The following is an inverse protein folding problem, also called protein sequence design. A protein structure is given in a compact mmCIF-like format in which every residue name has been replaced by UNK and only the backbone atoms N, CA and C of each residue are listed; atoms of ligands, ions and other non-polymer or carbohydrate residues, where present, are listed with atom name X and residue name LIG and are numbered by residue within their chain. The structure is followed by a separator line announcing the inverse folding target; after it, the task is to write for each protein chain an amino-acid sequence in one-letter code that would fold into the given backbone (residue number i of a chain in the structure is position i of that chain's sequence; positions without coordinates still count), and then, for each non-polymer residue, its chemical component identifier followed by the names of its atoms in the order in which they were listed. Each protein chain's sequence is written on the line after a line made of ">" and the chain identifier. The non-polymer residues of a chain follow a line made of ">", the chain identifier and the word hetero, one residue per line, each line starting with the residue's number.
data_IF_295722014051
#
_entry.id   IF_295722014051
#
_cell.length_a   1.000
_cell.length_b   1.000
_cell.length_c   1.000
_cell.angle_alpha   90.00
_cell.angle_beta   90.00
_cell.angle_gamma   90.00
#
_symmetry.space_group_name_H-M   'P 1'
#
loop_
_entity.id
_entity.type
_entity.pdbx_description
1 polymer ?
#
# COMPACT_ATOMS: atom_id res chain seq x y z
N UNK A 1 -5.97 12.37 -29.43
CA UNK A 1 -6.71 11.06 -29.24
C UNK A 1 -7.33 11.25 -27.99
N UNK A 2 -8.82 10.65 -27.92
CA UNK A 2 -9.45 10.26 -26.85
C UNK A 2 -9.48 9.57 -26.18
N UNK A 3 -8.47 9.52 -24.85
CA UNK A 3 -8.28 8.28 -23.99
C UNK A 3 -9.61 7.45 -23.04
N UNK A 4 -9.84 6.50 -23.36
CA UNK A 4 -10.84 6.26 -22.03
C UNK A 4 -10.31 5.91 -20.64
N UNK A 5 -10.46 6.54 -19.60
CA UNK A 5 -10.48 5.99 -18.54
C UNK A 5 -11.48 5.83 -17.32
N UNK A 6 -11.33 4.78 -16.33
CA UNK A 6 -11.69 4.37 -15.04
C UNK A 6 -10.95 5.01 -13.95
N UNK A 7 -11.57 5.93 -12.91
CA UNK A 7 -11.34 6.67 -11.85
C UNK A 7 -11.95 5.76 -10.71
N UNK A 8 -11.45 5.31 -9.88
CA UNK A 8 -11.22 4.24 -8.66
C UNK A 8 -10.39 4.37 -7.48
N UNK A 9 -10.93 4.01 -6.69
CA UNK A 9 -10.30 4.09 -5.18
C UNK A 9 -10.33 2.43 -4.79
N UNK A 10 -8.90 2.66 -3.75
CA UNK A 10 -9.18 1.25 -2.37
C UNK A 10 -8.69 2.39 -1.25
N UNK A 11 -9.72 2.35 -0.14
CA UNK A 11 -10.22 3.49 0.64
C UNK A 11 -9.46 4.36 0.85
N UNK A 12 -9.66 5.68 0.03
CA UNK A 12 -9.83 6.82 -0.23
C UNK A 12 -8.39 6.88 -0.98
N UNK A 13 -7.20 5.99 -1.19
CA UNK A 13 -6.16 6.04 -2.07
C UNK A 13 -6.73 6.06 -3.53
N UNK A 14 -6.69 7.41 -4.70
CA UNK A 14 -7.59 7.16 -5.59
C UNK A 14 -6.61 6.89 -6.91
N UNK A 15 -7.24 6.37 -8.44
CA UNK A 15 -6.56 6.16 -9.28
C UNK A 15 -7.11 6.96 -10.40
N UNK A 16 -6.39 6.63 -11.26
CA UNK A 16 -6.63 7.19 -12.95
C UNK A 16 -6.23 5.47 -13.24
N UNK A 17 -6.96 5.13 -13.88
CA UNK A 17 -7.07 3.29 -14.56
C UNK A 17 -6.97 3.71 -16.13
N UNK A 18 -6.20 3.24 -17.33
CA UNK A 18 -6.52 3.39 -18.25
C UNK A 18 -6.07 1.73 -19.18
N UNK A 19 -7.10 1.44 -19.39
CA UNK A 19 -6.69 0.03 -20.72
C UNK A 19 -6.04 0.26 -21.64
N UNK A 20 -4.60 0.29 -21.79
CA UNK A 20 -3.78 0.10 -23.27
C UNK A 20 -3.54 -1.47 -23.79
N UNK A 21 -4.29 -2.31 -23.75
CA UNK A 21 -4.70 -3.84 -24.47
C UNK A 21 -5.83 -3.62 -25.24
N UNK A 22 -6.99 -2.73 -25.47
CA UNK A 22 -7.72 -2.23 -25.96
C UNK A 22 -8.07 -1.02 -26.77
N UNK A 23 -7.26 -0.44 -26.06
CA UNK A 23 -6.54 1.36 -27.06
C UNK A 23 -5.11 1.81 -26.85
N UNK A 24 -4.77 1.76 -27.53
CA UNK A 24 -3.43 1.60 -28.38
C UNK A 24 -2.81 3.43 -28.15
N UNK A 25 -1.85 4.03 -26.90
CA UNK A 25 -1.44 4.90 -26.67
C UNK A 25 0.08 4.75 -25.79
N UNK A 26 1.17 5.68 -26.39
CA UNK A 26 1.97 5.87 -25.47
C UNK A 26 2.02 7.15 -24.43
N UNK A 27 1.94 6.45 -23.50
CA UNK A 27 1.53 7.08 -21.60
C UNK A 27 3.18 7.83 -21.34
N UNK A 28 3.68 9.13 -21.23
CA UNK A 28 4.49 9.39 -20.81
C UNK A 28 4.22 9.79 -19.13
N UNK A 29 5.36 10.07 -18.47
CA UNK A 29 5.00 10.73 -17.22
C UNK A 29 4.79 12.61 -17.08
N UNK A 30 4.76 12.85 -18.09
CA UNK A 30 4.01 14.17 -18.59
C UNK A 30 2.49 14.36 -18.43
N UNK A 31 2.19 12.97 -18.88
CA UNK A 31 0.51 12.92 -18.96
C UNK A 31 0.18 12.85 -17.19
N UNK A 32 0.78 11.63 -16.62
CA UNK A 32 0.39 11.21 -15.19
C UNK A 32 0.65 13.06 -14.53
N UNK A 33 1.72 13.43 -14.70
CA UNK A 33 2.04 15.42 -14.14
C UNK A 33 0.80 15.82 -14.59
N UNK A 34 0.26 16.04 -15.71
CA UNK A 34 -0.76 16.94 -16.09
C UNK A 34 -2.10 16.40 -15.85
N UNK A 35 -2.41 14.90 -15.84
CA UNK A 35 -4.01 14.93 -15.33
C UNK A 35 -3.79 14.59 -14.00
N UNK A 36 -2.99 14.44 -13.10
CA UNK A 36 -2.94 13.82 -11.73
C UNK A 36 -3.22 15.53 -10.79
N UNK A 37 -3.30 16.67 -11.41
CA UNK A 37 -3.81 17.48 -11.20
C UNK A 37 -5.20 17.58 -10.71
N UNK A 38 -5.49 18.32 -9.49
CA UNK A 38 -7.11 18.29 -8.90
C UNK A 38 -7.89 19.08 -9.52
N UNK A 39 -6.78 20.40 -9.79
CA UNK A 39 -7.82 21.60 -10.53
C UNK A 39 -7.80 21.37 -11.72
N UNK A 40 -6.85 21.39 -12.40
CA UNK A 40 -6.91 21.56 -14.15
C UNK A 40 -6.82 19.67 -14.72
N UNK A 41 -6.96 18.90 -14.28
CA UNK A 41 -6.73 17.86 -14.84
C UNK A 41 -7.91 16.47 -13.90
N UNK A 42 -7.87 15.44 -14.58
CA UNK A 42 -8.83 14.36 -13.42
C UNK A 42 -8.63 14.40 -11.90
N UNK A 43 -7.46 14.96 -11.44
CA UNK A 43 -7.09 14.30 -10.06
C UNK A 43 -6.56 12.97 -9.72
N UNK A 44 -5.77 12.67 -9.53
CA UNK A 44 -5.40 11.28 -8.56
C UNK A 44 -4.47 11.17 -7.74
N UNK A 45 -3.99 10.35 -6.88
CA UNK A 45 -2.35 10.12 -6.35
C UNK A 45 -1.97 9.12 -7.35
N UNK A 46 -2.10 8.31 -8.09
CA UNK A 46 -1.42 7.68 -9.19
C UNK A 46 -2.48 7.19 -10.36
N UNK A 47 -1.81 7.11 -11.28
CA UNK A 47 -1.93 6.49 -12.85
C UNK A 47 -1.62 5.14 -13.05
N UNK A 48 -2.72 4.37 -13.04
CA UNK A 48 -2.42 3.15 -13.50
C UNK A 48 -2.41 2.91 -14.97
N UNK A 49 -1.70 1.96 -15.61
CA UNK A 49 -2.01 1.39 -17.08
C UNK A 49 -1.61 -0.32 -17.29
N UNK A 50 -2.74 -0.80 -17.69
CA UNK A 50 -3.14 -1.90 -17.68
C UNK A 50 -2.78 -2.64 -19.74
N UNK A 51 -1.45 -3.40 -18.98
CA UNK A 51 -1.04 -3.46 -20.53
C UNK A 51 -0.79 -5.03 -20.97
N UNK A 52 -0.33 -5.05 -22.33
CA UNK A 52 -0.01 -6.49 -22.50
C UNK A 52 1.14 -7.13 -21.52
N UNK A 53 1.24 -8.39 -21.30
CA UNK A 53 3.00 -8.73 -20.42
C UNK A 53 3.67 -8.90 -21.40
N UNK A 54 4.81 -9.14 -20.79
CA UNK A 54 5.96 -8.91 -21.71
C UNK A 54 6.60 -10.87 -21.76
N UNK A 55 6.09 -11.14 -20.04
CA UNK A 55 5.98 -12.43 -19.91
C UNK A 55 5.09 -13.48 -20.35
N UNK A 56 5.03 -14.23 -21.13
CA UNK A 56 4.22 -15.34 -21.55
C UNK A 56 3.26 -15.69 -20.61
N UNK A 57 4.03 -16.16 -18.95
CA UNK A 57 3.50 -17.09 -17.83
C UNK A 57 2.49 -15.95 -16.96
N UNK A 58 2.76 -14.56 -17.44
CA UNK A 58 2.29 -14.09 -16.73
C UNK A 58 0.39 -13.72 -17.57
N UNK A 59 -0.72 -12.96 -17.03
CA UNK A 59 -1.37 -12.29 -17.41
C UNK A 59 -1.51 -11.00 -17.96
N UNK A 60 -0.80 -9.93 -17.25
CA UNK A 60 -0.69 -8.71 -17.65
C UNK A 60 0.24 -8.26 -17.03
N UNK A 61 0.75 -6.51 -17.77
CA UNK A 61 1.67 -5.92 -17.08
C UNK A 61 0.92 -4.85 -16.51
N UNK A 62 1.26 -4.48 -14.96
CA UNK A 62 0.73 -3.13 -14.27
C UNK A 62 2.13 -2.31 -14.13
N UNK A 63 1.43 -1.14 -14.95
CA UNK A 63 2.51 -0.08 -14.39
C UNK A 63 2.13 1.31 -13.65
N UNK A 64 2.60 2.07 -13.02
CA UNK A 64 2.06 2.61 -11.93
C UNK A 64 3.13 3.86 -11.62
N UNK A 65 2.43 5.25 -11.90
CA UNK A 65 2.65 6.39 -11.75
C UNK A 65 2.28 7.37 -10.87
N UNK A 66 2.63 7.73 -9.98
CA UNK A 66 2.83 8.91 -9.18
C UNK A 66 2.01 10.28 -9.98
N UNK A 67 1.42 11.10 -9.18
CA UNK A 67 0.68 12.26 -10.06
C UNK A 67 1.92 13.33 -10.23
N UNK A 68 3.08 13.59 -9.83
CA UNK A 68 3.99 13.89 -10.14
C UNK A 68 5.10 13.58 -11.30
N UNK A 69 4.37 11.72 -11.83
CA UNK A 69 5.25 11.25 -12.66
C UNK A 69 6.26 10.67 -13.00
N UNK A 70 6.40 10.10 -11.45
CA UNK A 70 8.24 9.32 -11.17
C UNK A 70 7.25 7.80 -11.25
N UNK A 71 7.80 6.87 -12.08
CA UNK A 71 7.39 5.54 -11.94
C UNK A 71 7.61 4.89 -10.85
N UNK A 72 6.78 4.13 -9.95
CA UNK A 72 6.74 2.82 -8.37
C UNK A 72 6.84 1.79 -9.10
N UNK A 73 7.21 0.71 -8.27
CA UNK A 73 7.59 -0.34 -8.35
C UNK A 73 6.17 -1.45 -8.02
N UNK A 74 5.17 -0.80 -6.80
CA UNK A 74 3.77 -1.28 -6.79
C UNK A 74 3.20 -0.52 -5.46
N UNK A 75 1.71 -1.05 -5.52
CA UNK A 75 1.14 -0.04 -4.69
C UNK A 75 0.22 -1.21 -4.33
N UNK A 76 0.17 -1.82 -3.21
CA UNK A 76 -0.77 -2.97 -2.77
C UNK A 76 -2.54 -1.94 -2.61
N UNK A 77 -2.88 -0.89 -2.82
CA UNK A 77 -4.48 -0.29 -3.33
C UNK A 77 -4.74 -0.23 -4.32
N UNK A 78 -3.20 0.15 -5.60
CA UNK A 78 -3.50 -0.01 -6.60
C UNK A 78 -3.75 -1.31 -7.28
N UNK A 79 -2.65 -2.23 -6.93
CA UNK A 79 -3.26 -3.72 -7.28
C UNK A 79 -4.77 -3.90 -7.24
N UNK A 80 -5.18 -3.87 -5.83
CA UNK A 80 -6.71 -4.37 -5.40
C UNK A 80 -7.32 -3.20 -6.74
N UNK A 81 -7.61 -2.01 -7.36
CA UNK A 81 -8.09 -1.56 -8.08
C UNK A 81 -7.79 -2.02 -9.71
N UNK A 82 -6.88 -2.73 -10.15
CA UNK A 82 -6.20 -3.04 -10.95
C UNK A 82 -6.94 -4.41 -11.37
N UNK A 83 -7.20 -5.37 -10.22
CA UNK A 83 -7.71 -6.77 -10.42
C UNK A 83 -9.58 -6.25 -10.62
N UNK A 84 -9.72 -5.53 -9.92
CA UNK A 84 -11.30 -5.18 -9.90
C UNK A 84 -11.60 -4.78 -11.36
N UNK A 85 -10.28 -3.70 -11.49
CA UNK A 85 -10.64 -3.31 -13.10
C UNK A 85 -10.77 -4.40 -13.99
N UNK A 86 -9.42 -4.84 -14.43
CA UNK A 86 -9.45 -5.96 -15.61
C UNK A 86 -10.54 -6.95 -15.60
N UNK A 87 -11.58 -7.54 -14.24
CA UNK A 87 -12.74 -7.95 -14.32
C UNK A 87 -13.66 -7.55 -14.73
N UNK A 88 -13.96 -5.84 -14.35
CA UNK A 88 -15.29 -5.32 -14.89
C UNK A 88 -15.05 -5.04 -16.26
N UNK A 89 -14.20 -4.83 -16.50
CA UNK A 89 -13.61 -4.54 -18.05
C UNK A 89 -13.97 -5.75 -19.04
N UNK A 90 -13.71 -6.91 -18.28
CA UNK A 90 -14.33 -8.38 -19.00
C UNK A 90 -12.83 -8.63 -19.89
N UNK A 91 -11.82 -8.02 -19.29
CA UNK A 91 -10.36 -8.40 -20.12
C UNK A 91 -9.67 -9.83 -19.43
N UNK A 92 -10.33 -10.42 -18.60
CA UNK A 92 -10.15 -11.45 -17.98
C UNK A 92 -11.53 -12.11 -17.37
N UNK A 93 -11.65 -13.05 -16.80
CA UNK A 93 -12.45 -14.40 -16.55
C UNK A 93 -11.66 -15.18 -15.30
N UNK A 94 -10.42 -15.16 -14.97
CA UNK A 94 -10.01 -15.45 -14.00
C UNK A 94 -10.05 -14.79 -13.05
N UNK A 95 -9.69 -15.85 -11.78
CA UNK A 95 -10.39 -15.07 -10.19
C UNK A 95 -8.89 -15.00 -9.43
N UNK A 96 -7.88 -15.73 -10.61
CA UNK A 96 -6.31 -15.62 -9.94
C UNK A 96 -5.75 -15.24 -11.09
N UNK A 97 -4.92 -14.01 -10.93
CA UNK A 97 -4.59 -12.91 -11.91
C UNK A 97 -2.85 -12.91 -11.97
N UNK A 98 -1.98 -13.22 -12.78
CA UNK A 98 -0.81 -13.16 -12.39
C UNK A 98 -0.09 -11.57 -12.95
N UNK A 99 0.24 -10.88 -12.65
CA UNK A 99 0.81 -9.82 -12.74
C UNK A 99 2.05 -9.59 -12.93
N UNK A 100 2.84 -9.15 -14.28
CA UNK A 100 3.99 -8.17 -14.56
C UNK A 100 3.78 -6.90 -14.11
N UNK A 101 4.98 -6.63 -12.45
CA UNK A 101 5.41 -4.86 -11.97
C UNK A 101 6.57 -4.81 -12.18
N UNK A 102 7.37 -3.58 -12.07
CA UNK A 102 8.29 -2.95 -12.07
C UNK A 102 9.42 -3.92 -11.13
N UNK A 103 8.38 -4.02 -9.83
CA UNK A 103 8.54 -4.88 -8.75
C UNK A 103 9.43 -6.48 -8.50
N UNK A 104 8.57 -6.80 -9.92
CA UNK A 104 8.50 -8.14 -10.25
C UNK A 104 6.88 -9.19 -10.19
N UNK A 105 6.61 -10.15 -10.72
CA UNK A 105 5.43 -10.41 -10.09
C UNK A 105 4.95 -11.03 -9.14
N UNK A 106 3.43 -10.13 -8.97
CA UNK A 106 2.85 -10.28 -7.97
C UNK A 106 1.47 -11.01 -8.35
N UNK A 107 0.78 -11.92 -7.39
CA UNK A 107 -0.76 -12.56 -7.66
C UNK A 107 -1.99 -11.97 -6.75
N UNK A 108 -2.80 -11.90 -7.81
CA UNK A 108 -4.04 -11.02 -6.99
C UNK A 108 -5.03 -11.87 -7.22
N UNK A 109 -5.57 -12.43 -6.02
CA UNK A 109 -6.98 -12.83 -5.59
C UNK A 109 -8.14 -12.56 -6.21
N UNK A 110 -8.75 -12.76 -6.47
CA UNK A 110 -10.22 -12.44 -6.36
C UNK A 110 -11.25 -12.92 -5.83
N UNK A 111 -11.89 -12.19 -3.93
CA UNK A 111 -12.50 -13.50 -3.44
C UNK A 111 -14.08 -13.39 -4.26
N UNK A 112 -14.76 -14.67 -3.57
CA UNK A 112 -16.14 -14.85 -4.18
C UNK A 112 -16.92 -13.48 -3.66
N UNK A 113 -16.68 -13.19 -2.46
CA UNK A 113 -17.27 -11.50 -1.55
C UNK A 113 -17.02 -10.45 -2.19
N UNK A 114 -16.24 -10.55 -3.77
CA UNK A 114 -15.27 -9.14 -4.02
C UNK A 114 -14.52 -8.68 -3.37
N UNK A 115 -13.74 -9.04 -2.93
CA UNK A 115 -13.05 -8.01 -2.06
C UNK A 115 -11.48 -9.33 -2.80
N UNK A 116 -10.27 -8.46 -2.71
CA UNK A 116 -8.97 -8.47 -3.64
C UNK A 116 -7.96 -8.73 -2.37
N UNK A 117 -7.52 -10.26 -2.47
CA UNK A 117 -6.51 -10.46 -1.79
C UNK A 117 -5.30 -10.51 -2.70
N UNK A 118 -4.21 -9.82 -2.08
CA UNK A 118 -2.89 -9.48 -2.33
C UNK A 118 -2.04 -10.08 -1.73
N UNK A 119 -1.09 -11.00 -2.77
CA UNK A 119 0.16 -11.08 -1.67
C UNK A 119 1.33 -10.35 -1.85
N UNK A 120 1.89 -10.29 -0.50
CA UNK A 120 2.65 -8.92 -0.49
C UNK A 120 4.28 -9.08 0.12
N UNK A 121 4.51 -10.04 -0.02
CA UNK A 121 5.49 -10.61 -0.02
C UNK A 121 5.37 -10.93 1.67
N UNK A 122 7.00 -11.81 2.32
CA UNK A 122 7.35 -12.10 3.24
C UNK A 122 7.63 -10.69 4.20
N UNK A 123 7.82 -10.27 5.03
CA UNK A 123 8.14 -9.50 5.89
C UNK A 123 9.66 -9.67 6.04
N UNK A 124 10.17 -8.69 6.41
CA UNK A 124 11.64 -8.48 6.37
C UNK A 124 11.85 -7.62 8.01
N UNK A 125 12.79 -8.32 8.88
CA UNK A 125 12.48 -8.37 10.25
C UNK A 125 13.94 -8.19 10.60
N UNK A 126 15.06 -8.09 10.06
CA UNK A 126 16.29 -8.23 10.46
C UNK A 126 16.48 -6.51 10.06
N UNK A 127 17.70 -5.71 11.24
CA UNK A 127 17.81 -4.32 11.36
C UNK A 127 18.32 -3.85 9.71
N UNK A 128 19.27 -4.72 8.78
CA UNK A 128 19.52 -4.16 7.95
C UNK A 128 18.85 -4.03 6.47
N UNK A 129 18.08 -4.80 6.71
CA UNK A 129 16.93 -5.19 5.45
C UNK A 129 15.58 -4.52 5.62
N UNK A 130 15.85 -4.17 7.26
CA UNK A 130 14.71 -3.09 7.00
C UNK A 130 15.48 -1.50 6.50
N UNK A 131 16.34 -1.13 6.61
CA UNK A 131 17.25 -0.02 6.47
C UNK A 131 17.14 0.79 8.38
N UNK A 132 17.32 -0.16 8.97
CA UNK A 132 17.58 0.81 10.38
C UNK A 132 18.63 0.09 11.34
N UNK A 133 19.43 1.15 12.27
CA UNK A 133 20.22 1.11 12.74
C UNK A 133 20.08 0.48 14.15
N UNK A 134 20.20 -0.73 14.37
CA UNK A 134 20.29 -1.20 15.52
C UNK A 134 21.23 -2.88 15.29
N UNK A 135 21.75 -2.72 16.36
CA UNK A 135 23.03 -3.84 16.67
C UNK A 135 22.51 -5.16 16.46
N UNK A 136 20.90 -5.57 16.57
CA UNK A 136 20.68 -6.87 16.65
C UNK A 136 19.21 -6.74 16.46
N UNK A 137 18.43 -8.08 15.99
CA UNK A 137 17.34 -8.14 15.72
C UNK A 137 16.41 -8.10 16.92
N UNK A 138 14.99 -7.56 17.55
CA UNK A 138 14.11 -7.39 18.75
C UNK A 138 12.89 -7.24 18.15
N UNK A 139 11.85 -7.46 18.86
CA UNK A 139 10.68 -7.09 18.96
C UNK A 139 10.61 -5.65 18.92
N UNK A 140 10.86 -5.34 19.75
CA UNK A 140 11.18 -3.84 19.97
C UNK A 140 12.03 -3.20 20.13
N UNK A 141 12.28 -1.64 19.55
CA UNK A 141 13.18 -1.31 19.80
C UNK A 141 13.07 0.37 20.66
N UNK A 142 13.92 0.81 21.89
CA UNK A 142 13.58 2.29 22.00
C UNK A 142 14.10 3.63 21.24
N UNK A 143 13.22 4.10 21.05
CA UNK A 143 13.72 5.04 20.22
C UNK A 143 13.64 6.83 20.87
N UNK A 144 14.58 7.41 20.68
CA UNK A 144 14.52 8.34 21.56
C UNK A 144 13.55 10.33 20.27
N UNK A 145 12.70 10.67 20.83
CA UNK A 145 11.86 11.21 20.01
C UNK A 145 12.34 12.84 20.79
N UNK A 146 12.96 13.87 20.90
CA UNK A 146 13.12 14.60 21.17
C UNK A 146 13.06 14.73 23.16
N UNK A 147 13.69 13.85 23.24
CA UNK A 147 13.39 13.39 24.83
C UNK A 147 12.55 12.96 25.41
N UNK A 148 11.94 11.91 24.43
CA UNK A 148 10.87 11.09 24.59
C UNK A 148 11.11 9.64 24.49
N UNK A 149 11.21 8.89 25.06
CA UNK A 149 11.57 7.35 24.84
C UNK A 149 10.09 6.69 24.49
N UNK A 150 10.35 6.18 22.72
CA UNK A 150 8.82 5.59 22.44
C UNK A 150 9.44 4.05 22.54
N UNK A 151 8.97 3.60 22.32
CA UNK A 151 8.47 1.59 22.29
C UNK A 151 8.06 1.51 20.72
N UNK A 152 9.11 1.19 19.57
CA UNK A 152 9.00 0.48 18.34
C UNK A 152 8.94 -0.90 17.92
N UNK A 153 7.88 -1.15 17.18
CA UNK A 153 8.62 -1.97 15.99
C UNK A 153 8.78 -1.92 14.95
N UNK A 154 10.08 -2.39 14.46
CA UNK A 154 10.68 -2.11 12.59
C UNK A 154 10.48 -2.74 11.92
N UNK A 155 9.77 -2.52 10.77
CA UNK A 155 9.55 -4.11 9.57
C UNK A 155 9.25 -3.48 8.92
N UNK A 156 10.12 -3.94 7.88
CA UNK A 156 10.09 -4.04 6.16
C UNK A 156 8.79 -4.78 5.41
N UNK A 157 7.83 -4.28 4.34
CA UNK A 157 7.36 -4.60 3.35
C UNK A 157 7.94 -4.37 2.20
N UNK A 158 9.37 -4.17 2.02
CA UNK A 158 10.06 -3.34 0.75
C UNK A 158 9.96 -1.98 1.19
N UNK A 159 9.76 -1.35 2.19
CA UNK A 159 9.67 -0.27 2.86
C UNK A 159 9.55 -0.06 4.09
N UNK A 160 10.51 0.76 4.58
CA UNK A 160 10.61 0.32 6.31
C UNK A 160 9.20 1.19 6.89
N UNK A 161 9.22 0.27 8.28
CA UNK A 161 7.78 0.91 8.95
C UNK A 161 8.28 1.06 10.37
N UNK A 162 8.18 1.94 11.32
CA UNK A 162 7.87 1.95 12.74
C UNK A 162 6.87 1.78 12.87
N UNK A 163 6.30 1.05 13.68
CA UNK A 163 5.11 0.29 14.58
C UNK A 163 5.05 1.10 15.70
N UNK A 164 4.16 2.20 16.81
CA UNK A 164 3.68 2.27 17.63
C UNK A 164 2.39 1.64 18.04
N UNK A 165 2.77 0.94 19.36
CA UNK A 165 0.94 0.83 20.19
C UNK A 165 0.42 2.28 21.02
N UNK A 166 -0.35 2.95 21.15
CA UNK A 166 -1.36 3.71 21.35
C UNK A 166 -2.24 3.32 22.13
N UNK A 167 -2.97 3.59 23.12
CA UNK A 167 -4.18 3.39 23.70
C UNK A 167 -5.48 3.96 23.01
N UNK A 168 -4.91 5.11 22.52
CA UNK A 168 -6.12 5.88 21.68
C UNK A 168 -5.37 5.92 20.18
N UNK A 169 -6.09 5.88 19.39
CA UNK A 169 -5.02 6.16 18.03
C UNK A 169 -6.02 7.26 17.58
N UNK A 170 -7.33 7.97 17.79
CA UNK A 170 -7.66 9.13 17.42
C UNK A 170 -7.30 10.61 18.10
N UNK A 171 -6.75 10.23 19.23
CA UNK A 171 -5.93 11.49 20.07
C UNK A 171 -4.74 10.71 19.48
N UNK A 172 -4.06 10.05 19.05
CA UNK A 172 -2.63 9.92 18.74
C UNK A 172 -1.67 10.81 17.86
N UNK A 173 -0.99 11.43 18.66
CA UNK A 173 0.08 12.65 18.03
C UNK A 173 0.98 12.27 16.84
N UNK A 174 -0.09 11.79 15.52
CA UNK A 174 0.64 11.77 14.47
C UNK A 174 1.26 12.73 13.78
N UNK A 175 0.22 13.88 13.78
CA UNK A 175 1.29 14.99 12.85
C UNK A 175 2.12 15.33 13.99
N UNK A 176 2.73 14.89 15.11
CA UNK A 176 3.65 15.67 15.85
C UNK A 176 4.84 14.54 16.06
N UNK A 177 4.49 13.46 16.23
CA UNK A 177 5.62 12.27 16.21
C UNK A 177 5.75 12.18 14.88
N UNK A 178 4.78 11.67 14.01
CA UNK A 178 5.28 11.20 12.50
C UNK A 178 6.43 11.51 12.07
N UNK A 179 6.23 13.20 11.68
CA UNK A 179 7.13 13.57 11.04
C UNK A 179 8.94 13.50 11.62
N UNK A 180 8.72 13.53 12.98
CA UNK A 180 9.74 13.34 13.42
C UNK A 180 10.94 11.64 13.47
N UNK A 181 9.41 10.42 13.69
CA UNK A 181 10.21 9.37 13.68
C UNK A 181 10.37 9.16 11.96
N UNK A 182 9.50 9.99 10.62
CA UNK A 182 10.39 9.85 9.60
C UNK A 182 11.33 10.46 9.13
N UNK A 183 11.88 11.18 10.28
CA UNK A 183 13.20 11.59 9.66
C UNK A 183 14.13 11.53 10.60
N UNK A 184 13.95 10.34 11.74
CA UNK A 184 14.83 9.90 12.81
C UNK A 184 16.55 8.95 12.34
N UNK A 185 17.43 9.47 13.30
CA UNK A 185 18.40 9.07 12.57
C UNK A 185 18.84 7.88 12.56
N UNK A 186 17.91 6.80 13.32
CA UNK A 186 18.00 5.37 13.14
C UNK A 186 17.61 4.98 11.72
N UNK A 187 16.85 5.87 11.07
CA UNK A 187 15.95 5.32 9.55
C UNK A 187 16.79 6.20 8.71
N UNK A 188 17.92 5.36 8.31
CA UNK A 188 19.09 6.73 7.01
C UNK A 188 18.42 7.02 5.98
N UNK A 189 17.14 6.18 5.60
CA UNK A 189 16.58 6.24 4.41
C UNK A 189 15.02 6.67 4.20
N UNK A 190 14.60 6.97 5.86
CA UNK A 190 13.56 7.71 6.23
C UNK A 190 12.59 6.50 6.72
N UNK A 191 11.02 6.14 7.44
CA UNK A 191 10.57 5.50 7.70
C UNK A 191 9.24 6.07 7.81
N UNK A 192 8.66 5.26 7.12
CA UNK A 192 6.76 5.34 7.26
C UNK A 192 6.52 5.14 9.29
N UNK A 193 6.12 5.93 9.64
CA UNK A 193 5.76 5.75 11.17
C UNK A 193 3.89 5.32 11.30
N UNK A 194 3.70 4.26 12.08
CA UNK A 194 2.52 3.45 12.46
C UNK A 194 1.80 3.98 13.96
N UNK A 195 0.77 3.89 13.96
CA UNK A 195 0.33 4.50 15.62
C UNK A 195 -1.07 3.04 15.00
N UNK A 196 -0.87 1.72 16.43
CA UNK A 196 -1.83 1.35 16.38
C UNK A 196 -2.59 1.07 17.61
N UNK A 197 -3.54 0.78 17.48
CA UNK A 197 -4.29 0.52 18.77
C UNK A 197 -5.36 -0.74 18.56
N UNK A 198 -4.49 -1.47 19.71
CA UNK A 198 -5.37 -3.01 19.89
C UNK A 198 -6.98 -3.00 20.74
N UNK A 199 -7.83 -3.61 19.42
CA UNK A 199 -9.15 -2.73 20.07
C UNK A 199 -9.67 -4.60 20.72
N UNK A 200 -9.14 -5.57 20.04
CA UNK A 200 -8.63 -6.97 20.44
C UNK A 200 -8.05 -7.50 19.89
N UNK A 201 -7.88 -9.16 20.48
CA UNK A 201 -6.64 -10.47 19.79
C UNK A 201 -7.27 -10.14 18.38
N UNK A 202 -8.39 -9.82 17.30
CA UNK A 202 -8.22 -9.84 15.91
C UNK A 202 -8.71 -8.28 15.40
N UNK A 203 -8.82 -7.73 16.17
CA UNK A 203 -9.30 -5.91 15.56
C UNK A 203 -8.77 -4.95 16.42
N UNK A 204 -8.03 -3.92 15.17
CA UNK A 204 -7.01 -2.66 15.60
C UNK A 204 -7.62 -1.38 14.88
N UNK A 205 -7.73 -0.43 14.90
CA UNK A 205 -7.46 0.54 14.74
C UNK A 205 -5.79 1.32 14.34
N UNK A 206 -5.37 1.97 12.62
CA UNK A 206 -4.40 2.53 12.82
C UNK A 206 -4.37 3.48 11.72
N UNK A 207 -3.50 4.40 12.09
CA UNK A 207 -3.33 5.49 11.65
C UNK A 207 -1.49 5.67 10.89
N UNK A 208 -1.26 6.11 9.70
CA UNK A 208 0.10 6.07 9.65
C UNK A 208 0.27 6.87 8.77
N UNK A 209 1.29 7.84 9.74
CA UNK A 209 2.25 8.88 8.37
C UNK A 209 3.38 8.21 7.85
N UNK A 210 3.14 8.75 6.38
CA UNK A 210 3.86 7.95 5.50
C UNK A 210 5.28 8.92 5.22
N UNK A 211 5.96 8.13 4.67
CA UNK A 211 7.47 8.73 4.26
C UNK A 211 7.33 9.94 2.68
N UNK A 212 7.48 11.10 3.29
CA UNK A 212 7.38 12.08 2.33
C UNK A 212 6.09 12.08 1.58
N UNK A 213 4.66 11.48 2.52
CA UNK A 213 3.21 12.20 2.06
C UNK A 213 2.62 12.68 2.97
N UNK A 214 3.38 12.51 4.21
CA UNK A 214 2.25 12.87 5.55
C UNK A 214 1.41 11.52 6.11
N UNK A 215 0.21 12.41 6.77
CA UNK A 215 -0.83 11.03 6.96
C UNK A 215 -1.33 11.04 5.51
N UNK A 216 -2.13 9.90 5.42
CA UNK A 216 -3.36 9.25 4.81
C UNK A 216 -3.78 8.22 4.57
N UNK A 217 -4.86 8.62 3.82
CA UNK A 217 -6.28 7.36 4.02
C UNK A 217 -6.11 6.14 4.44
N UNK A 218 -5.00 5.45 3.75
CA UNK A 218 -4.39 4.75 3.88
C UNK A 218 -3.41 3.97 3.32
N UNK A 219 -2.66 3.11 4.24
CA UNK A 219 -1.20 2.54 3.74
C UNK A 219 -1.21 1.24 3.93
N UNK A 220 -1.15 0.36 2.58
CA UNK A 220 -1.10 -0.70 2.32
C UNK A 220 0.04 -1.50 3.28
N UNK A 221 1.45 -1.26 2.83
CA UNK A 221 2.01 -1.71 3.50
C UNK A 221 2.19 -1.67 4.65
N UNK A 222 1.81 -0.14 5.37
CA UNK A 222 1.63 -0.06 7.23
C UNK A 222 0.55 -0.84 7.58
N UNK A 223 0.02 -1.01 6.75
CA UNK A 223 -1.36 -2.18 6.99
C UNK A 223 -0.53 -3.49 8.07
N UNK A 224 0.03 -4.24 6.49
CA UNK A 224 0.65 -4.85 6.73
C UNK A 224 1.93 -5.18 7.75
N UNK A 225 2.89 -4.00 8.34
CA UNK A 225 3.62 -3.79 8.93
C UNK A 225 3.70 -3.96 10.36
N UNK A 226 1.89 -3.42 10.51
CA UNK A 226 1.42 -3.18 11.70
C UNK A 226 1.22 -4.48 12.22
N UNK A 227 0.09 -5.72 11.31
CA UNK A 227 -0.44 -6.20 11.76
C UNK A 227 0.18 -7.61 12.32
N UNK A 228 1.42 -7.93 11.48
CA UNK A 228 2.93 -8.29 11.52
C UNK A 228 3.79 -7.89 12.58
N UNK A 229 3.86 -6.77 13.37
CA UNK A 229 4.26 -6.73 14.58
C UNK A 229 3.83 -6.86 15.41
N UNK A 230 2.38 -6.76 15.38
CA UNK A 230 1.49 -7.15 16.37
C UNK A 230 1.11 -8.36 16.95
N UNK A 231 1.25 -9.24 15.67
CA UNK A 231 1.29 -10.76 15.79
C UNK A 231 2.32 -11.17 16.25
N UNK A 232 3.58 -10.85 16.11
CA UNK A 232 4.82 -10.76 16.46
C UNK A 232 5.13 -10.82 17.88
N UNK A 233 4.62 -9.49 18.55
CA UNK A 233 4.26 -9.20 20.02
C UNK A 233 3.42 -9.95 20.94
N UNK A 234 2.96 -10.91 20.03
CA UNK A 234 1.58 -11.39 21.08
C UNK A 234 0.10 -10.50 21.24
N UNK A 235 0.25 -9.26 20.79
CA UNK A 235 -0.99 -8.60 21.01
C UNK A 235 -1.96 -8.94 20.20
N UNK A 236 -1.88 -9.87 18.89
CA UNK A 236 -3.10 -10.27 18.22
C UNK A 236 -2.85 -11.23 17.67
N UNK A 237 -3.73 -12.01 17.25
CA UNK A 237 -3.63 -13.37 16.19
C UNK A 237 -4.18 -13.28 14.83
N UNK A 238 -3.49 -13.59 13.77
CA UNK A 238 -3.49 -14.11 12.10
C UNK A 238 -5.33 -14.76 12.36
N UNK A 239 -5.98 -13.94 11.62
CA UNK A 239 -5.80 -12.77 10.56
C UNK A 239 -6.73 -11.11 11.37
N UNK A 240 -5.62 -10.39 10.92
CA UNK A 240 -5.79 -9.65 11.39
C UNK A 240 -7.20 -8.35 10.95
N UNK A 241 -7.93 -7.55 11.25
CA UNK A 241 -9.03 -6.75 11.12
C UNK A 241 -8.44 -5.56 11.33
N UNK A 242 -7.57 -4.55 10.50
CA UNK A 242 -7.68 -3.06 11.06
C UNK A 242 -8.34 -2.39 9.81
N UNK A 243 -8.61 -1.38 10.98
CA UNK A 243 -9.85 0.14 10.76
C UNK A 243 -8.57 1.25 10.53
N UNK A 244 -8.59 1.69 9.07
CA UNK A 244 -7.57 2.80 8.84
C UNK A 244 -8.57 3.68 8.81
N UNK A 245 -8.37 5.15 8.39
CA UNK A 245 -9.09 6.55 8.35
C UNK A 245 -10.18 6.19 7.04
N UNK A 246 -9.70 5.53 6.22
CA UNK A 246 -10.25 5.24 4.30
C UNK A 246 -11.12 3.87 4.80
N UNK A 247 -11.13 2.72 5.46
CA UNK A 247 -11.84 1.66 5.52
C UNK A 247 -10.89 0.58 6.26
N UNK A 248 -11.77 -0.26 5.96
CA UNK A 248 -10.54 -1.76 6.67
C UNK A 248 -9.99 -2.12 5.56
N UNK A 249 -8.72 -3.06 6.30
CA UNK A 249 -8.11 -4.25 5.25
C UNK A 249 -8.16 -5.20 6.66
N UNK A 250 -7.97 -6.56 5.78
CA UNK A 250 -8.08 -7.82 6.78
C UNK A 250 -6.24 -8.46 6.21
N UNK A 251 -5.51 -8.47 7.17
CA UNK A 251 -4.21 -9.00 7.31
C UNK A 251 -3.85 -10.06 7.45
N UNK A 252 -3.27 -11.32 6.57
CA UNK A 252 -3.08 -12.90 7.03
C UNK A 252 -1.46 -13.10 6.69
N UNK A 253 -1.10 -13.42 8.41
CA UNK A 253 0.07 -13.79 8.62
C UNK A 253 0.60 -15.10 8.66
N UNK A 254 0.98 -15.98 8.51
CA UNK A 254 1.09 -17.39 8.93
C UNK A 254 2.58 -17.56 9.91
N UNK A 255 3.54 -16.36 9.61
CA UNK A 255 4.21 -16.43 10.88
C UNK A 255 6.08 -16.53 9.70
N UNK A 256 7.08 -16.05 10.34
CA UNK A 256 8.49 -16.14 9.77
C UNK A 256 8.64 -17.05 8.67
N UNK A 257 9.19 -16.09 7.71
CA UNK A 257 9.24 -17.10 5.83
C UNK A 257 8.19 -17.11 5.25
N UNK A 258 7.09 -16.55 5.85
CA UNK A 258 5.77 -16.95 5.43
C UNK A 258 5.00 -15.51 4.71
N UNK A 259 4.22 -15.37 3.03
CA UNK A 259 4.39 -13.96 2.89
C UNK A 259 3.15 -13.31 3.80
N UNK A 260 3.07 -12.13 3.75
CA UNK A 260 1.74 -11.41 4.34
C UNK A 260 0.61 -11.28 3.47
N UNK A 261 -0.62 -11.96 3.30
CA UNK A 261 -1.54 -11.35 2.25
C UNK A 261 -2.48 -10.23 2.96
N UNK A 262 -2.94 -9.49 2.12
CA UNK A 262 -3.62 -8.44 2.64
C UNK A 262 -4.62 -8.44 1.73
N UNK A 263 -5.96 -7.87 2.04
CA UNK A 263 -7.43 -8.35 1.72
C UNK A 263 -8.21 -6.67 1.76
N UNK A 264 -9.03 -6.14 0.80
CA UNK A 264 -9.88 -4.94 0.75
C UNK A 264 -10.69 -5.14 -0.20
N UNK A 265 -11.50 -3.99 -0.60
CA UNK A 265 -11.97 -4.00 -1.23
C UNK A 265 -11.32 -2.80 -2.40
N UNK A 266 -12.12 -2.52 -3.53
CA UNK A 266 -11.86 -1.79 -4.34
C UNK A 266 -13.09 -1.08 -5.50
N UNK A 267 -13.07 0.16 -5.37
CA UNK A 267 -14.27 0.76 -5.49
C UNK A 267 -14.24 1.78 -6.96
N UNK A 268 -14.98 1.25 -8.21
CA UNK A 268 -14.88 2.25 -9.25
C UNK A 268 -16.12 3.67 -9.11
N UNK A 269 -15.26 4.62 -9.15
CA UNK A 269 -16.09 6.03 -9.18
C UNK A 269 -16.69 6.17 -9.95
N UNK A 270 -16.18 6.47 -11.28
CA UNK A 270 -16.54 7.12 -12.69
C UNK A 270 -15.79 6.65 -13.40
N UNK A 271 -16.20 6.51 -14.73
CA UNK A 271 -15.92 6.57 -16.27
C UNK A 271 -15.50 7.89 -16.80
N UNK A 272 -14.33 7.73 -17.92
CA UNK A 272 -14.21 9.43 -18.61
C UNK A 272 -13.73 9.37 -19.54
N UNK A 273 -13.11 10.33 -20.17
CA UNK A 273 -12.27 10.73 -21.40
C UNK A 273 -11.22 11.91 -21.24
N UNK A 274 -10.10 11.68 -21.73
CA UNK A 274 -9.46 12.63 -21.34
C UNK A 274 -8.21 12.80 -23.27
N UNK A 275 -7.99 13.91 -23.28
CA UNK A 275 -7.19 14.16 -24.27
C UNK A 275 -5.69 13.53 -24.05
N UNK A 276 -5.09 12.95 -25.11
CA UNK A 276 -3.41 12.69 -25.31
C UNK A 276 -3.01 13.56 -25.85
#
# INVERSE_FOLDING_TARGET
>A
MLLRFTKMHGLGNDFMVIDLISQHAHIQPKHAKQWGDRHTGVGFDQLLLVEPPHNPDVDFRYRIFNSDGSEVEQCGNGARCFARFVLDKRLTMKRQIRVETKGGIIELNIRPDGQISVDMGPPRLTPVEIPFLADQQALSYPLDVDGQQLDIAAVSMGNPHAVLRVEDVDNAPVHGLGPKIEHHSRFPQRVNAGFIQVIDRQHAKLRVWERGAGETQACGTGACAAAVAAIQQGWMDSPVQLDLPGGRLSIEWAGAGQPVMMTGPAVRVFEGQVRL
#
